data_IF_335324491523
#
_entry.id   IF_335324491523
#
_cell.length_a   1.000
_cell.length_b   1.000
_cell.length_c   1.000
_cell.angle_alpha   90.00
_cell.angle_beta   90.00
_cell.angle_gamma   90.00
#
_symmetry.space_group_name_H-M   'P 1'
#
loop_
_entity.id
_entity.type
_entity.pdbx_description
1 polymer ?
#
# COMPACT_ATOMS: atom_id res chain seq x y z
N UNK A 1 -22.79 -9.34 29.83
CA UNK A 1 -22.39 -8.53 28.40
C UNK A 1 -20.77 -8.41 28.43
N UNK A 2 -20.06 -8.69 27.78
CA UNK A 2 -18.59 -8.39 28.06
C UNK A 2 -18.66 -6.97 27.24
N UNK A 3 -18.25 -5.82 28.48
CA UNK A 3 -18.14 -4.52 27.77
C UNK A 3 -16.58 -4.70 26.46
N UNK A 4 -17.08 -5.01 25.83
CA UNK A 4 -15.82 -4.63 24.43
C UNK A 4 -15.68 -2.89 24.63
N UNK A 5 -14.66 -2.59 25.40
CA UNK A 5 -13.89 -1.46 25.43
C UNK A 5 -13.66 -0.81 23.75
N UNK A 6 -14.03 0.41 23.51
CA UNK A 6 -14.07 0.77 21.92
C UNK A 6 -12.64 1.17 21.56
N UNK A 7 -12.21 0.91 20.59
CA UNK A 7 -11.01 1.02 19.29
C UNK A 7 -10.77 2.35 20.16
N UNK A 8 -9.62 2.89 20.39
CA UNK A 8 -8.91 4.09 20.44
C UNK A 8 -8.33 4.29 19.48
N UNK A 9 -8.26 5.98 18.88
CA UNK A 9 -7.73 6.45 17.95
C UNK A 9 -6.24 5.65 17.22
N UNK A 10 -5.29 5.34 18.50
CA UNK A 10 -3.99 5.38 17.92
C UNK A 10 -4.25 3.21 18.02
N UNK A 11 -5.36 2.32 17.98
CA UNK A 11 -5.47 1.16 17.86
C UNK A 11 -6.01 1.24 15.77
N UNK A 12 -7.03 2.21 16.01
CA UNK A 12 -7.80 2.32 14.76
C UNK A 12 -6.61 2.74 13.68
N UNK A 13 -5.20 4.14 14.12
CA UNK A 13 -4.56 4.05 13.13
C UNK A 13 -3.52 2.62 12.55
N UNK A 14 -3.05 1.76 14.00
CA UNK A 14 -2.36 0.66 13.68
C UNK A 14 -2.83 -0.57 12.97
N UNK A 15 -4.38 -0.33 12.96
CA UNK A 15 -4.57 -1.34 12.18
C UNK A 15 -5.06 -1.14 10.77
N UNK A 16 -5.11 -0.06 10.32
CA UNK A 16 -5.37 1.09 9.05
C UNK A 16 -3.54 0.93 8.42
N UNK A 17 -2.73 1.13 9.23
CA UNK A 17 -1.40 0.56 9.23
C UNK A 17 -1.24 -1.02 8.63
N UNK A 18 -1.70 -1.45 9.25
CA UNK A 18 -1.40 -3.25 9.08
C UNK A 18 -1.58 -3.35 7.47
N UNK A 19 -3.08 -2.73 7.26
CA UNK A 19 -3.63 -3.30 5.92
C UNK A 19 -3.49 -2.30 4.62
N UNK A 20 -2.62 -1.24 4.84
CA UNK A 20 -1.64 -0.71 3.93
C UNK A 20 -0.40 -1.10 4.17
N UNK A 21 0.50 -1.36 4.63
CA UNK A 21 1.46 -2.40 4.31
C UNK A 21 1.17 -3.92 3.74
N UNK A 22 0.15 -4.32 4.04
CA UNK A 22 -0.61 -5.64 3.16
C UNK A 22 -0.44 -4.91 1.83
N UNK A 23 -1.35 -3.99 1.85
CA UNK A 23 -1.35 -3.43 0.38
C UNK A 23 -0.88 -3.16 -0.63
N UNK A 24 0.32 -2.36 0.29
CA UNK A 24 2.16 -2.26 -0.66
C UNK A 24 2.81 -3.28 -1.27
N UNK A 25 2.84 -4.40 -0.44
CA UNK A 25 3.25 -5.65 -0.39
C UNK A 25 2.54 -6.11 -1.84
N UNK A 26 1.04 -6.45 -1.66
CA UNK A 26 0.41 -6.62 -3.23
C UNK A 26 0.60 -5.64 -4.21
N UNK A 27 1.07 -4.62 -4.42
CA UNK A 27 0.89 -3.07 -5.13
C UNK A 27 2.58 -3.50 -5.63
N UNK A 28 3.39 -3.89 -5.20
CA UNK A 28 4.53 -3.86 -5.86
C UNK A 28 4.87 -5.49 -6.36
N UNK A 29 3.99 -6.38 -6.15
CA UNK A 29 3.56 -7.54 -6.60
C UNK A 29 3.16 -7.32 -8.32
N UNK A 30 2.20 -6.67 -8.29
CA UNK A 30 0.77 -6.42 -9.20
C UNK A 30 1.65 -5.74 -10.16
N UNK A 31 3.31 -4.87 -9.95
CA UNK A 31 4.18 -4.04 -11.28
C UNK A 31 4.86 -4.97 -11.79
N UNK A 32 5.58 -6.48 -10.58
CA UNK A 32 6.33 -7.70 -11.25
C UNK A 32 5.53 -7.97 -11.99
N UNK A 33 4.13 -8.34 -11.88
CA UNK A 33 3.36 -9.53 -12.96
C UNK A 33 2.78 -8.64 -14.05
N UNK A 34 2.45 -7.63 -14.28
CA UNK A 34 2.39 -6.50 -15.18
C UNK A 34 2.76 -6.71 -16.27
N UNK A 35 4.70 -6.21 -15.51
CA UNK A 35 6.09 -6.10 -16.64
C UNK A 35 5.98 -7.43 -17.23
N UNK A 36 5.48 -8.80 -16.54
CA UNK A 36 5.78 -10.06 -17.38
C UNK A 36 4.62 -10.25 -18.39
N UNK A 37 3.35 -9.19 -18.05
CA UNK A 37 2.75 -9.19 -19.50
C UNK A 37 2.51 -8.37 -20.30
N UNK A 38 3.13 -7.08 -19.66
CA UNK A 38 3.62 -6.15 -21.01
C UNK A 38 4.52 -6.61 -21.78
N UNK A 39 5.68 -7.62 -21.54
CA UNK A 39 6.26 -7.95 -22.21
C UNK A 39 5.73 -9.03 -23.21
N UNK A 40 5.09 -9.87 -22.78
CA UNK A 40 4.25 -10.99 -23.79
C UNK A 40 3.29 -10.11 -24.77
N UNK A 41 3.22 -9.15 -24.87
CA UNK A 41 1.81 -8.44 -25.33
C UNK A 41 2.76 -7.33 -26.29
N UNK A 42 3.85 -7.38 -26.28
CA UNK A 42 5.25 -6.49 -26.63
C UNK A 42 5.80 -6.95 -27.84
N UNK A 43 6.41 -8.26 -27.32
CA UNK A 43 6.15 -9.69 -27.92
C UNK A 43 5.68 -10.52 -29.03
N UNK A 44 5.68 -11.32 -28.59
CA UNK A 44 4.85 -12.76 -29.04
C UNK A 44 3.33 -12.60 -29.13
N UNK A 45 2.65 -11.66 -28.77
CA UNK A 45 1.50 -11.32 -29.48
C UNK A 45 1.08 -9.34 -29.36
N UNK A 46 2.44 -9.04 -29.76
CA UNK A 46 2.68 -7.90 -30.50
C UNK A 46 1.11 -7.70 -31.34
N UNK A 47 0.92 -8.63 -32.29
CA UNK A 47 -0.22 -8.35 -33.39
C UNK A 47 -1.20 -8.40 -32.85
N UNK A 48 -1.72 -8.21 -31.61
CA UNK A 48 -2.73 -7.87 -30.58
C UNK A 48 -3.11 -6.38 -31.06
N UNK A 49 -2.18 -5.54 -30.55
CA UNK A 49 -1.97 -3.93 -30.30
C UNK A 49 -2.30 -3.77 -28.84
N UNK A 50 -2.08 -4.51 -27.86
CA UNK A 50 -3.12 -4.34 -26.48
C UNK A 50 -1.67 -4.00 -25.48
N UNK A 51 -0.38 -3.86 -25.86
CA UNK A 51 0.74 -3.57 -24.91
C UNK A 51 0.24 -2.39 -24.22
N UNK A 52 0.17 -1.33 -24.88
CA UNK A 52 -0.63 -0.32 -24.47
C UNK A 52 -1.13 -0.14 -23.24
N UNK A 53 -2.45 -0.89 -23.19
CA UNK A 53 -3.38 -1.47 -22.25
C UNK A 53 -2.63 -1.55 -20.93
N UNK A 54 -1.57 -2.57 -21.18
CA UNK A 54 -1.04 -2.93 -20.31
C UNK A 54 -0.10 -2.43 -19.57
N UNK A 55 0.75 -1.27 -20.34
CA UNK A 55 1.44 -0.14 -19.29
C UNK A 55 0.73 1.19 -19.06
N UNK A 56 -0.98 1.50 -18.99
CA UNK A 56 -1.48 2.53 -18.71
C UNK A 56 -1.41 1.62 -17.28
N UNK A 57 -2.02 0.08 -17.01
CA UNK A 57 -2.14 -0.13 -15.89
C UNK A 57 -1.17 -0.07 -15.04
N UNK A 58 0.17 -0.77 -16.09
CA UNK A 58 1.87 -0.46 -14.48
C UNK A 58 1.83 1.26 -14.23
N UNK A 59 1.89 1.87 -14.94
CA UNK A 59 1.82 3.39 -14.47
C UNK A 59 0.91 3.59 -13.32
N UNK A 60 -0.37 3.56 -13.44
CA UNK A 60 -0.89 3.67 -11.95
C UNK A 60 -0.55 2.76 -11.07
N UNK A 61 -0.20 1.20 -11.56
CA UNK A 61 0.41 0.65 -10.21
C UNK A 61 0.89 1.15 -9.22
N UNK A 62 2.04 1.70 -10.12
CA UNK A 62 3.63 2.58 -9.81
C UNK A 62 3.02 3.70 -9.17
N UNK A 63 2.65 4.25 -9.79
CA UNK A 63 1.83 5.80 -8.95
C UNK A 63 0.86 5.19 -7.68
N UNK A 64 0.54 4.02 -7.70
CA UNK A 64 -0.42 3.87 -6.21
C UNK A 64 0.27 3.12 -5.60
N UNK A 65 1.64 2.55 -6.10
CA UNK A 65 2.64 2.21 -4.75
C UNK A 65 3.15 3.21 -4.07
N UNK A 66 3.44 4.33 -4.78
CA UNK A 66 4.22 5.97 -4.74
C UNK A 66 3.29 5.98 -3.33
N UNK A 67 2.04 6.29 -3.93
CA UNK A 67 1.17 6.86 -2.79
C UNK A 67 1.00 6.25 -1.56
N UNK A 68 0.87 5.06 -2.10
CA UNK A 68 1.08 3.56 -0.29
C UNK A 68 2.09 4.54 0.72
N UNK A 69 3.34 4.20 -0.47
CA UNK A 69 4.60 4.19 0.79
C UNK A 69 4.42 5.85 1.24
N UNK A 70 4.04 6.79 0.55
CA UNK A 70 3.79 8.11 1.25
C UNK A 70 2.71 8.09 2.20
N UNK A 71 1.77 7.70 1.97
CA UNK A 71 0.48 7.70 3.41
C UNK A 71 0.84 6.95 4.26
N UNK A 72 1.41 5.72 4.26
CA UNK A 72 2.14 4.70 5.22
C UNK A 72 3.12 5.60 6.32
N UNK A 73 3.99 6.47 5.61
CA UNK A 73 4.95 7.25 6.11
C UNK A 73 4.27 8.08 7.03
N UNK A 74 3.42 9.04 6.73
CA UNK A 74 2.51 10.14 7.71
C UNK A 74 1.53 9.22 8.62
N UNK A 75 1.22 8.33 8.78
CA UNK A 75 0.31 7.48 9.56
C UNK A 75 1.04 6.70 10.48
N UNK A 76 2.65 6.50 9.82
CA UNK A 76 3.55 6.28 11.37
C UNK A 76 3.81 7.43 12.03
N UNK A 77 3.89 8.53 11.51
CA UNK A 77 4.66 9.89 12.26
C UNK A 77 3.09 10.31 13.02
N UNK A 78 1.56 9.93 12.59
CA UNK A 78 0.52 10.36 13.34
C UNK A 78 0.57 9.26 14.79
N UNK A 79 0.71 7.76 14.10
CA UNK A 79 0.92 6.85 15.13
C UNK A 79 2.02 7.09 16.34
N UNK A 80 3.34 7.46 16.30
CA UNK A 80 3.76 8.05 17.20
C UNK A 80 3.72 9.16 17.76
N UNK A 81 2.89 10.83 17.40
CA UNK A 81 2.27 11.36 17.82
C UNK A 81 1.14 11.17 18.91
N UNK A 82 0.25 9.59 18.70
CA UNK A 82 -0.43 9.54 19.36
C UNK A 82 -0.17 8.17 20.82
N UNK A 83 1.40 7.77 20.93
CA UNK A 83 1.77 6.96 21.66
C UNK A 83 1.44 8.11 22.77
N UNK A 84 1.22 7.11 24.40
CA UNK A 84 1.70 7.78 25.65
C UNK A 84 3.16 8.21 25.38
N UNK A 85 3.36 9.38 25.92
CA UNK A 85 4.86 9.94 26.30
C UNK A 85 4.74 8.87 27.71
N UNK A 86 6.01 8.06 27.60
CA UNK A 86 6.85 7.81 28.74
C UNK A 86 7.06 9.07 29.91
N UNK A 87 6.00 9.13 30.38
CA UNK A 87 6.58 10.07 31.28
C UNK A 87 7.56 9.29 32.39
N UNK A 88 8.88 10.22 32.26
CA UNK A 88 10.70 9.92 32.73
C UNK A 88 10.03 9.39 34.17
N UNK A 89 10.03 8.01 34.63
CA UNK A 89 10.60 7.73 35.57
C UNK A 89 11.86 8.50 35.82
N UNK A 90 11.79 9.45 36.42
CA UNK A 90 13.14 9.64 36.98
C UNK A 90 13.25 10.83 38.62
#
# INVERSE_FOLDING_TARGET
MSEENPKTPLDHVADTLSQLKEMRHYAKNNVELLTTQWLMFDGELSKLEQAGRIEQLMIKQGEFYDALEATIAELEEVKTGLQPVEEQAG
#
